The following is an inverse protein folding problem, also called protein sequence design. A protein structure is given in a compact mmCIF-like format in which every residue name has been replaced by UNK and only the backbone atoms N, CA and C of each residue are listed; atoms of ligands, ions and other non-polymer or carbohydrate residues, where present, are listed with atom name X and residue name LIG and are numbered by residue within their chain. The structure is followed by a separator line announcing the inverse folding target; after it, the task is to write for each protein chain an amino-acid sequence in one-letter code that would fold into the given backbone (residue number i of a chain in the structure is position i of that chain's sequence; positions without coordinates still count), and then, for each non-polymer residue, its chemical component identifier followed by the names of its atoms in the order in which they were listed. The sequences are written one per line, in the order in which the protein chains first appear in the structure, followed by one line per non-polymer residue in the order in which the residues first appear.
data_IF_964725227829
#
_entry.id   IF_964725227829
#
_cell.length_a   1.000
_cell.length_b   1.000
_cell.length_c   1.000
_cell.angle_alpha   90.00
_cell.angle_beta   90.00
_cell.angle_gamma   90.00
#
_symmetry.space_group_name_H-M   'P 1'
#
loop_
_entity.id
_entity.type
_entity.pdbx_description
1 polymer ?
#
# COMPACT_ATOMS: atom_id res chain seq x y z
N UNK A 1 18.32 -7.04 0.74
CA UNK A 1 17.31 -5.22 0.26
C UNK A 1 16.26 -5.34 2.22
N UNK A 2 15.94 -4.21 2.34
CA UNK A 2 15.24 -4.03 2.79
C UNK A 2 13.70 -4.05 2.88
N UNK A 3 12.82 -4.86 3.89
CA UNK A 3 11.28 -4.50 3.38
C UNK A 3 10.39 -3.51 3.64
N UNK A 4 9.38 -2.98 3.21
CA UNK A 4 8.51 -2.31 3.71
C UNK A 4 7.11 -2.22 3.42
N UNK A 5 6.48 -2.16 4.49
CA UNK A 5 5.03 -2.09 4.51
C UNK A 5 4.75 -0.80 3.85
N UNK A 6 3.80 -0.58 3.31
CA UNK A 6 3.18 0.44 2.58
C UNK A 6 1.78 0.41 2.68
N UNK A 7 0.96 1.37 3.31
CA UNK A 7 -0.45 1.58 3.75
C UNK A 7 -0.76 2.36 2.99
N UNK A 8 -2.10 2.08 2.58
CA UNK A 8 -3.17 2.90 1.76
C UNK A 8 -4.96 2.27 1.30
N UNK A 9 -5.23 3.34 1.66
CA UNK A 9 -6.53 2.99 1.33
C UNK A 9 -7.68 3.32 0.15
N UNK A 10 -8.06 2.35 -0.40
CA UNK A 10 -9.45 2.24 -1.01
C UNK A 10 -10.65 3.07 -1.02
N UNK A 11 -11.32 3.87 -2.02
CA UNK A 11 -12.32 4.45 -1.62
C UNK A 11 -13.21 4.57 -2.67
N UNK A 12 -14.51 3.90 -2.58
CA UNK A 12 -15.33 3.66 -3.60
C UNK A 12 -16.61 4.30 -3.39
N UNK A 13 -17.13 4.99 -4.29
CA UNK A 13 -18.30 5.95 -4.74
C UNK A 13 -19.51 5.16 -3.84
N UNK A 14 -20.33 5.23 -2.94
CA UNK A 14 -21.34 4.36 -2.29
C UNK A 14 -22.38 4.05 -3.48
N UNK A 15 -22.52 5.29 -4.93
CA UNK A 15 -23.39 4.98 -5.69
C UNK A 15 -23.21 4.76 -6.91
N UNK A 16 -21.53 3.79 -7.09
CA UNK A 16 -21.23 2.85 -8.07
C UNK A 16 -21.13 3.57 -9.10
N UNK A 17 -21.14 5.31 -9.34
CA UNK A 17 -21.02 6.22 -10.48
C UNK A 17 -20.46 7.63 -10.35
N UNK A 18 -19.62 7.86 -9.93
CA UNK A 18 -19.19 8.80 -10.09
C UNK A 18 -17.83 9.45 -10.70
N UNK A 19 -17.79 10.38 -11.39
CA UNK A 19 -15.93 10.70 -11.90
C UNK A 19 -15.73 10.70 -10.37
N UNK A 20 -14.78 10.61 -10.46
CA UNK A 20 -13.73 10.59 -9.31
C UNK A 20 -12.43 12.45 -9.75
N UNK A 21 -12.78 13.16 -9.11
CA UNK A 21 -11.72 14.22 -9.75
C UNK A 21 -10.91 13.95 -8.38
N UNK A 22 -9.89 13.56 -8.53
CA UNK A 22 -8.59 13.89 -7.92
C UNK A 22 -7.74 14.95 -7.48
N UNK A 23 -8.20 16.22 -7.34
CA UNK A 23 -7.55 17.38 -7.72
C UNK A 23 -8.34 18.02 -6.24
N UNK A 24 -9.59 17.21 -6.09
CA UNK A 24 -10.41 17.24 -4.88
C UNK A 24 -10.30 16.42 -4.22
N UNK A 25 -9.79 15.74 -4.12
CA UNK A 25 -10.00 14.17 -3.52
C UNK A 25 -9.67 14.52 -2.08
N UNK A 26 -8.53 15.23 -1.50
CA UNK A 26 -8.44 16.13 -0.36
C UNK A 26 -9.32 16.47 0.59
N UNK A 27 -11.16 17.19 -0.19
CA UNK A 27 -11.84 17.66 0.32
C UNK A 27 -12.73 16.53 0.74
N UNK A 28 -12.45 15.82 1.65
CA UNK A 28 -13.00 14.74 2.40
C UNK A 28 -14.21 15.08 2.63
N UNK A 29 -15.44 13.79 2.02
CA UNK A 29 -16.67 14.34 1.99
C UNK A 29 -16.89 12.82 2.47
N UNK A 30 -16.46 12.36 4.09
CA UNK A 30 -16.58 11.63 4.45
C UNK A 30 -17.55 10.08 4.63
N UNK A 31 -18.91 10.87 4.33
CA UNK A 31 -20.38 10.19 3.81
C UNK A 31 -20.44 9.64 2.52
N UNK A 32 -19.49 10.11 1.42
CA UNK A 32 -20.20 9.69 -0.05
C UNK A 32 -19.45 8.03 -0.21
N UNK A 33 -18.30 7.43 0.52
CA UNK A 33 -17.43 6.62 0.19
C UNK A 33 -17.42 5.42 1.20
N UNK A 34 -17.33 4.22 0.44
CA UNK A 34 -16.56 2.81 1.34
C UNK A 34 -15.13 2.50 1.28
N UNK A 35 -14.84 2.67 2.05
CA UNK A 35 -13.55 2.58 2.46
C UNK A 35 -13.08 0.81 2.83
N UNK A 36 -12.01 0.71 2.51
CA UNK A 36 -11.21 -0.49 2.80
C UNK A 36 -9.46 -0.10 2.55
N UNK A 37 -9.24 -0.74 3.76
CA UNK A 37 -8.01 -0.66 4.26
C UNK A 37 -7.23 -2.03 3.52
N UNK A 38 -5.91 -1.41 3.19
CA UNK A 38 -4.94 -1.79 2.41
C UNK A 38 -3.25 -2.17 3.16
N UNK A 39 -2.96 -3.20 2.94
CA UNK A 39 -1.08 -3.27 3.40
C UNK A 39 -0.56 -4.02 2.26
N UNK A 40 0.27 -3.29 1.98
CA UNK A 40 1.37 -4.20 0.97
C UNK A 40 3.12 -4.43 1.79
N UNK A 41 3.59 -5.61 1.00
CA UNK A 41 4.88 -6.01 1.70
C UNK A 41 5.81 -5.28 0.36
N UNK A 42 6.59 -4.15 0.04
CA UNK A 42 7.59 -3.90 -0.82
C UNK A 42 8.95 -4.10 -0.50
N UNK A 43 9.62 -5.32 -0.96
CA UNK A 43 11.63 -5.21 -1.17
C UNK A 43 11.99 -4.45 -1.90
N UNK A 44 12.80 -3.35 -1.25
CA UNK A 44 13.68 -2.35 -1.79
C UNK A 44 14.75 -1.75 -1.18
N UNK A 45 15.77 -1.39 -1.54
CA UNK A 45 17.08 -0.38 -1.46
C UNK A 45 16.87 0.29 -0.09
N UNK A 46 15.70 0.82 -0.65
CA UNK A 46 15.63 2.10 0.39
C UNK A 46 13.98 2.45 0.35
N UNK A 47 13.20 3.36 1.14
CA UNK A 47 11.66 3.67 1.23
C UNK A 47 11.61 4.26 -0.10
N UNK A 48 12.35 5.40 -0.73
CA UNK A 48 11.91 5.92 -1.80
C UNK A 48 11.86 4.97 -3.10
N UNK A 49 12.58 3.96 -3.23
CA UNK A 49 12.87 3.31 -4.31
C UNK A 49 11.47 1.93 -4.00
N UNK A 50 11.10 1.94 -2.81
CA UNK A 50 9.99 1.10 -2.41
C UNK A 50 8.73 1.90 -3.15
N UNK A 51 8.72 2.94 -2.90
CA UNK A 51 7.19 3.83 -2.91
C UNK A 51 7.33 3.77 -4.85
N UNK A 52 8.55 4.19 -5.79
CA UNK A 52 8.50 3.97 -6.91
C UNK A 52 8.05 2.55 -7.71
N UNK A 53 8.78 1.49 -6.90
CA UNK A 53 8.17 0.37 -7.30
C UNK A 53 6.86 -0.03 -7.16
N UNK A 54 6.11 0.26 -5.81
CA UNK A 54 4.50 0.80 -5.99
C UNK A 54 3.82 1.39 -6.63
N UNK A 55 4.30 2.53 -6.53
CA UNK A 55 3.63 3.27 -7.66
C UNK A 55 3.76 2.83 -9.33
N UNK A 56 4.41 2.32 -9.49
CA UNK A 56 4.58 1.77 -10.70
C UNK A 56 3.82 0.68 -11.13
N UNK A 57 3.67 -0.32 -10.48
CA UNK A 57 2.51 -1.42 -10.38
C UNK A 57 1.17 -1.05 -9.75
N UNK A 58 0.57 0.04 -9.21
CA UNK A 58 -0.71 0.33 -8.81
C UNK A 58 -0.87 1.93 -9.68
N UNK A 59 -0.30 2.61 -10.22
CA UNK A 59 -0.62 3.77 -11.03
C UNK A 59 -0.52 3.31 -12.48
N UNK A 60 0.77 2.84 -12.76
CA UNK A 60 1.63 2.60 -14.15
C UNK A 60 2.16 3.97 -14.58
N UNK A 61 2.09 4.84 -14.27
CA UNK A 61 2.88 5.97 -14.64
C UNK A 61 2.92 6.95 -13.37
N UNK A 62 3.94 7.87 -12.98
CA UNK A 62 3.61 9.02 -12.17
C UNK A 62 2.79 9.99 -12.92
N UNK A 63 2.11 10.34 -13.96
CA UNK A 63 1.35 11.21 -14.38
C UNK A 63 0.12 11.08 -13.82
N UNK A 64 -0.45 9.43 -13.42
CA UNK A 64 -1.72 9.24 -12.79
C UNK A 64 -2.05 9.30 -10.88
N UNK A 65 -0.48 9.98 -10.37
CA UNK A 65 -0.31 10.02 -9.17
C UNK A 65 -0.22 11.59 -8.61
N UNK A 66 -1.32 11.94 -7.99
CA UNK A 66 -1.32 13.44 -7.28
C UNK A 66 -0.65 13.79 -5.98
N UNK A 67 -0.15 14.60 -5.65
CA UNK A 67 0.22 14.81 -4.14
C UNK A 67 -0.62 15.48 -3.35
N UNK A 68 -1.55 15.27 -2.06
CA UNK A 68 -2.26 15.96 -1.52
C UNK A 68 -1.28 17.04 -0.73
N UNK A 69 -1.10 18.68 -1.05
CA UNK A 69 -0.66 19.37 -0.31
C UNK A 69 -1.51 19.88 1.08
N UNK A 70 -0.82 21.16 2.03
CA UNK A 70 -1.54 21.19 2.90
C UNK A 70 -3.13 21.73 3.07
N UNK A 71 -2.95 22.53 2.16
CA UNK A 71 -4.49 22.86 1.73
C UNK A 71 -5.37 21.77 1.44
N UNK A 72 -4.98 20.46 0.93
CA UNK A 72 -5.61 19.52 0.67
C UNK A 72 -6.43 19.52 -0.93
N UNK A 73 -5.36 20.37 -1.43
CA UNK A 73 -5.21 20.18 -3.04
C UNK A 73 -4.25 18.69 -3.58
N UNK A 74 -4.99 18.53 -4.41
CA UNK A 74 -4.14 17.38 -5.26
C UNK A 74 -3.49 18.11 -6.81
N UNK A 75 -2.54 17.88 -6.62
CA UNK A 75 -1.00 18.56 -7.62
C UNK A 75 -0.42 17.08 -8.28
N UNK A 76 -0.07 17.08 -9.47
CA UNK A 76 0.48 15.98 -10.29
C UNK A 76 2.17 16.01 -9.85
N UNK A 77 2.41 14.84 -9.59
CA UNK A 77 3.69 14.87 -9.17
C UNK A 77 4.56 14.66 -10.52
N UNK A 78 5.73 15.73 -9.86
CA UNK A 78 6.45 15.97 -11.69
C UNK A 78 8.14 15.43 -10.85
N UNK A 79 7.96 13.60 -12.05
CA UNK A 79 8.84 12.63 -11.48
C UNK A 79 9.13 11.67 -11.03
N UNK A 80 9.97 11.25 -10.41
CA UNK A 80 9.74 9.78 -9.59
C UNK A 80 10.38 9.88 -8.26
N UNK A 81 10.78 11.32 -7.75
CA UNK A 81 11.41 11.36 -6.39
C UNK A 81 10.19 11.54 -5.33
N UNK A 82 9.68 10.41 -5.12
CA UNK A 82 8.44 10.11 -4.04
C UNK A 82 9.19 10.27 -2.75
N UNK A 83 8.64 11.23 -1.70
CA UNK A 83 8.50 11.54 -0.38
C UNK A 83 7.47 10.65 0.67
N UNK A 84 7.98 9.79 0.84
CA UNK A 84 7.57 8.71 1.98
C UNK A 84 6.40 9.09 3.15
N UNK A 85 6.94 10.09 3.60
CA UNK A 85 6.04 11.27 4.54
C UNK A 85 5.31 12.36 3.59
N UNK A 86 4.88 11.98 2.95
CA UNK A 86 3.81 12.60 1.85
C UNK A 86 2.45 12.08 1.55
N UNK A 87 1.34 12.62 1.28
CA UNK A 87 -0.07 11.33 1.08
C UNK A 87 -0.07 11.98 -0.53
N UNK A 88 -0.38 10.76 -1.23
CA UNK A 88 -0.57 10.68 -2.56
C UNK A 88 -1.76 10.10 -2.85
N UNK A 89 -2.37 10.40 -3.86
CA UNK A 89 -4.03 9.88 -4.79
C UNK A 89 -3.76 9.42 -5.86
N UNK A 90 -4.17 7.97 -6.00
CA UNK A 90 -4.41 7.87 -7.80
C UNK A 90 -5.84 7.53 -7.84
N UNK A 91 -6.35 6.79 -9.20
CA UNK A 91 -6.90 6.40 -9.55
C UNK A 91 -6.36 5.07 -10.15
N UNK A 92 -6.98 3.81 -9.47
CA UNK A 92 -6.70 2.24 -9.90
C UNK A 92 -8.01 1.65 -10.35
N UNK A 93 -8.47 0.94 -10.95
CA UNK A 93 -9.78 0.42 -11.48
C UNK A 93 -10.99 0.94 -11.33
N UNK A 94 -10.78 2.51 -11.45
CA UNK A 94 -12.04 3.50 -11.35
C UNK A 94 -12.45 3.67 -9.88
N UNK A 95 -11.61 3.40 -8.95
CA UNK A 95 -11.27 3.79 -7.05
C UNK A 95 -10.38 4.67 -7.00
N UNK A 96 -10.88 5.87 -6.17
CA UNK A 96 -9.64 6.41 -5.64
C UNK A 96 -9.06 6.03 -4.82
N UNK A 97 -7.46 5.95 -4.88
CA UNK A 97 -6.60 5.33 -3.44
C UNK A 97 -6.08 6.32 -2.99
N UNK A 98 -5.81 6.31 -1.36
CA UNK A 98 -4.89 7.25 -0.84
C UNK A 98 -3.66 6.88 0.07
N UNK A 99 -2.22 6.74 -0.60
CA UNK A 99 -1.38 6.06 0.40
C UNK A 99 -1.58 7.25 1.49
N UNK A 100 -1.43 6.07 2.64
CA UNK A 100 -1.44 6.73 4.47
C UNK A 100 0.24 6.73 4.68
N UNK A 101 1.24 6.07 4.24
CA UNK A 101 2.67 6.19 5.05
C UNK A 101 3.14 4.69 4.60
N UNK A 102 4.52 4.66 5.02
CA UNK A 102 4.97 3.23 4.79
C UNK A 102 6.36 3.15 6.61
N UNK A 103 6.19 1.70 6.81
CA UNK A 103 7.04 1.13 7.50
C UNK A 103 8.46 0.56 7.15
N UNK A 104 9.57 1.07 7.52
CA UNK A 104 10.23 -0.65 7.27
C UNK A 104 10.07 -1.53 8.28
N UNK A 105 9.85 -2.58 7.77
CA UNK A 105 9.10 -4.38 7.98
C UNK A 105 10.83 -4.65 9.07
N UNK A 106 10.84 -4.16 10.40
CA UNK A 106 11.75 -4.93 11.23
C UNK A 106 12.02 -6.25 11.20
N UNK A 107 12.74 -6.90 10.80
CA UNK A 107 13.12 -8.49 10.44
C UNK A 107 12.86 -9.33 12.05
N UNK A 108 11.61 -9.63 11.69
CA UNK A 108 10.82 -10.37 13.06
C UNK A 108 9.38 -10.01 12.97
N UNK A 109 8.87 -8.78 11.42
CA UNK A 109 7.32 -9.02 11.01
C UNK A 109 6.62 -10.45 10.78
N UNK A 110 5.96 -10.87 11.49
CA UNK A 110 5.05 -12.00 10.43
C UNK A 110 3.96 -11.61 10.53
N UNK A 111 3.32 -12.01 9.14
CA UNK A 111 1.28 -12.45 8.62
C UNK A 111 1.03 -12.97 9.35
N UNK A 112 0.08 -12.97 10.32
CA UNK A 112 -1.00 -13.99 10.45
C UNK A 112 -1.98 -14.48 9.44
N UNK A 113 -1.89 -15.78 9.04
CA UNK A 113 -2.67 -16.19 7.53
C UNK A 113 -3.92 -16.05 7.93
N UNK A 114 -4.50 -15.86 9.32
CA UNK A 114 -5.83 -16.61 9.70
C UNK A 114 -6.85 -15.20 9.80
N UNK A 115 -5.87 -14.04 10.18
CA UNK A 115 -6.73 -13.09 10.32
C UNK A 115 -6.38 -11.19 9.92
N UNK A 116 -5.39 -11.81 8.89
CA UNK A 116 -4.63 -10.67 7.97
C UNK A 116 -4.03 -9.98 9.10
N UNK A 117 -3.92 -9.77 10.55
CA UNK A 117 -3.14 -9.26 11.19
C UNK A 117 -1.65 -9.12 10.92
N UNK A 118 -0.54 -8.41 10.74
CA UNK A 118 0.83 -8.62 11.65
C UNK A 118 1.41 -8.16 13.00
N UNK A 119 2.39 -8.91 13.21
CA UNK A 119 2.83 -8.67 14.64
C UNK A 119 4.32 -8.81 14.28
N UNK A 120 5.09 -7.56 15.67
CA UNK A 120 6.63 -8.27 15.56
C UNK A 120 7.16 -9.68 16.75
N UNK A 121 7.48 -10.62 15.97
CA UNK A 121 8.62 -11.05 16.89
C UNK A 121 9.84 -11.32 16.89
N UNK A 122 10.69 -11.97 17.75
CA UNK A 122 12.24 -12.14 17.26
C UNK A 122 12.30 -12.73 15.85
N UNK A 123 13.30 -12.08 15.21
CA UNK A 123 14.19 -12.52 13.82
C UNK A 123 14.27 -13.92 13.84
N UNK A 124 14.69 -15.13 14.72
CA UNK A 124 14.99 -16.08 14.83
C UNK A 124 13.44 -17.10 14.60
N UNK A 125 11.99 -16.51 15.32
CA UNK A 125 10.82 -16.96 15.57
C UNK A 125 10.34 -16.83 14.30
N UNK A 126 10.56 -15.48 13.52
CA UNK A 126 9.97 -15.03 12.51
C UNK A 126 10.42 -15.99 11.23
N UNK A 127 11.67 -16.04 11.50
CA UNK A 127 12.11 -17.59 10.47
C UNK A 127 12.36 -18.81 10.70
N UNK A 128 11.44 -19.22 11.77
CA UNK A 128 11.25 -20.57 12.10
C UNK A 128 9.65 -20.80 11.21
N UNK A 129 8.56 -19.31 11.65
CA UNK A 129 7.43 -19.20 11.64
C UNK A 129 7.73 -19.43 9.72
N UNK A 130 8.04 -18.85 9.38
CA UNK A 130 8.44 -18.41 7.48
C UNK A 130 8.71 -20.03 6.92
N UNK A 131 9.67 -20.67 7.94
CA UNK A 131 10.19 -22.01 7.08
C UNK A 131 9.20 -23.03 7.24
N UNK A 132 8.17 -22.92 8.61
CA UNK A 132 7.40 -23.67 8.70
C UNK A 132 6.56 -23.76 7.37
N UNK A 133 5.80 -22.42 7.48
CA UNK A 133 4.57 -22.30 6.96
C UNK A 133 4.88 -22.52 5.08
N UNK A 134 6.20 -22.39 4.88
CA UNK A 134 6.30 -22.37 3.13
C UNK A 134 6.49 -23.71 3.41
N UNK A 135 7.08 -24.52 3.85
CA UNK A 135 7.80 -26.02 3.80
C UNK A 135 6.06 -26.95 3.63
N UNK A 136 5.45 -25.95 4.48
CA UNK A 136 3.68 -27.00 4.52
C UNK A 136 2.88 -26.82 2.97
N UNK A 137 3.60 -25.74 2.29
CA UNK A 137 3.25 -26.31 0.36
C UNK A 137 3.75 -27.11 -0.64
N UNK A 138 4.51 -28.19 0.33
CA UNK A 138 5.13 -29.25 -0.71
C UNK A 138 4.92 -30.91 0.35
N UNK A 139 3.44 -30.43 0.53
CA UNK A 139 2.87 -31.98 1.23
C UNK A 139 1.72 -32.62 0.36
N UNK A 140 1.82 -31.93 -1.01
CA UNK A 140 0.37 -32.91 -1.66
C UNK A 140 1.51 -33.31 -2.90
N UNK A 141 1.99 -34.74 -3.30
CA UNK A 141 0.84 -35.98 -2.75
C UNK A 141 1.80 -37.14 -3.12
N UNK A 142 2.17 -38.50 -2.18
CA UNK A 142 2.55 -39.28 -3.02
C UNK A 142 1.85 -40.03 -2.72
N UNK A 143 1.46 -40.92 -3.97
CA UNK A 143 0.60 -42.06 -4.10
C UNK A 143 0.54 -42.53 -5.01
#
# INVERSE_FOLDING_TARGET
MARFRVFYIERQPKDGGGRIDLRAAGARPGSYFKETDWEEQVEAPNAKAALDSFFREHAGHAEGVMIIEEDGRGHPVEGIDYDPDRTYVWVEDGKLMEYQGMAEATAGAISCPLCDGSGEVDEEIAQEFSSIWHSNEYVEEES
#
